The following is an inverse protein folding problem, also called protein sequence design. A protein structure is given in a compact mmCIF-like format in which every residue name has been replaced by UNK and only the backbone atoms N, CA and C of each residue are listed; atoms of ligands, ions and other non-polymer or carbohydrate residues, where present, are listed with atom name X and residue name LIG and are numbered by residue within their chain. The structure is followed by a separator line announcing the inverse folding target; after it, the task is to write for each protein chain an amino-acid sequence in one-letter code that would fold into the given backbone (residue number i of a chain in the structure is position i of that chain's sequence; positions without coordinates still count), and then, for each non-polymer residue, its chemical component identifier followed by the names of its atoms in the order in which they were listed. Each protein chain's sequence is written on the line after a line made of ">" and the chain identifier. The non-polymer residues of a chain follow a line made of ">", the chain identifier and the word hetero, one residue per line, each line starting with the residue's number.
data_IF_027788492389
#
_entry.id   IF_027788492389
#
_cell.length_a   1.000
_cell.length_b   1.000
_cell.length_c   1.000
_cell.angle_alpha   90.00
_cell.angle_beta   90.00
_cell.angle_gamma   90.00
#
_symmetry.space_group_name_H-M   'P 1'
#
loop_
_entity.id
_entity.type
_entity.pdbx_description
1 polymer ?
#
# COMPACT_ATOMS: atom_id res chain seq x y z
N UNK A 1 12.91 10.73 -11.51
CA UNK A 1 12.81 9.14 -10.22
C UNK A 1 12.38 9.85 -8.76
N UNK A 2 10.87 9.34 -8.76
CA UNK A 2 10.67 9.50 -7.30
C UNK A 2 9.49 9.25 -6.41
N UNK A 3 10.16 7.60 -7.26
CA UNK A 3 9.30 6.67 -6.37
C UNK A 3 10.33 6.00 -5.99
N UNK A 4 9.61 4.72 -4.87
CA UNK A 4 10.24 3.85 -3.72
C UNK A 4 9.50 2.78 -3.51
N UNK A 5 9.79 1.51 -3.70
CA UNK A 5 9.46 0.16 -3.82
C UNK A 5 10.23 -0.51 -2.74
N UNK A 6 9.98 -1.35 -1.93
CA UNK A 6 10.34 -1.58 -0.57
C UNK A 6 9.61 -2.87 -0.56
N UNK A 7 10.15 -4.41 -1.21
CA UNK A 7 9.80 -5.99 -1.00
C UNK A 7 10.41 -6.22 0.36
N UNK A 8 9.85 -7.20 1.37
CA UNK A 8 10.26 -7.68 2.72
C UNK A 8 9.74 -9.11 2.45
N UNK A 9 10.17 -9.90 2.27
CA UNK A 9 10.31 -11.72 2.13
C UNK A 9 10.40 -12.20 3.47
N UNK A 10 9.82 -13.01 4.16
CA UNK A 10 10.21 -13.19 5.47
C UNK A 10 9.41 -14.92 5.64
N UNK A 11 10.03 -15.80 6.54
CA UNK A 11 9.24 -17.22 6.94
C UNK A 11 8.19 -17.10 7.23
N UNK A 12 7.39 -15.91 7.79
CA UNK A 12 6.16 -15.48 8.09
C UNK A 12 5.50 -14.81 7.39
N UNK A 13 6.01 -14.39 6.23
CA UNK A 13 4.81 -13.98 4.97
C UNK A 13 5.81 -12.75 4.62
N UNK A 14 5.22 -11.61 3.35
CA UNK A 14 5.51 -10.92 2.41
C UNK A 14 4.73 -9.53 2.88
N UNK A 15 5.75 -8.91 2.97
CA UNK A 15 5.27 -7.15 2.72
C UNK A 15 6.05 -6.67 1.39
N UNK A 16 4.90 -5.69 0.49
CA UNK A 16 5.47 -5.23 -0.41
C UNK A 16 4.78 -3.44 0.14
N UNK A 17 5.71 -2.92 -0.24
CA UNK A 17 5.53 -1.58 -0.36
C UNK A 17 6.13 -0.53 -1.38
N UNK A 18 4.90 0.24 -1.82
CA UNK A 18 5.48 1.20 -3.28
C UNK A 18 4.59 2.60 -3.52
N UNK A 19 5.74 3.50 -2.75
CA UNK A 19 5.39 5.18 -3.00
C UNK A 19 5.83 5.76 -3.84
N UNK A 20 5.16 6.09 -4.37
CA UNK A 20 5.39 7.00 -5.91
C UNK A 20 4.54 8.60 -5.07
N UNK A 21 6.01 9.52 -5.19
CA UNK A 21 6.15 11.09 -5.32
C UNK A 21 5.69 11.54 -6.68
N UNK A 22 4.30 11.49 -6.74
CA UNK A 22 4.39 12.50 -8.23
C UNK A 22 4.51 13.78 -8.26
N UNK A 23 4.45 14.46 -6.97
CA UNK A 23 5.03 16.03 -6.70
C UNK A 23 5.04 16.27 -5.22
N UNK A 24 5.88 17.04 -4.76
CA UNK A 24 5.79 17.66 -3.41
C UNK A 24 4.53 17.96 -2.65
N UNK A 25 3.01 17.78 -3.62
CA UNK A 25 1.77 18.16 -2.56
C UNK A 25 1.43 16.47 -3.33
N UNK A 26 1.53 15.62 -3.71
CA UNK A 26 0.84 14.47 -4.46
C UNK A 26 1.44 12.91 -3.86
N UNK A 27 1.48 12.44 -3.28
CA UNK A 27 1.99 11.11 -2.81
C UNK A 27 0.89 10.25 -3.06
N UNK A 28 1.29 9.30 -3.09
CA UNK A 28 0.74 7.94 -4.25
C UNK A 28 1.26 6.82 -3.09
N UNK A 29 0.92 5.96 -2.55
CA UNK A 29 1.64 4.52 -1.74
C UNK A 29 0.38 3.27 -1.80
N UNK A 30 1.00 2.61 -2.51
CA UNK A 30 0.53 1.02 -2.24
C UNK A 30 1.18 0.20 -1.19
N UNK A 31 0.50 -0.87 -0.58
CA UNK A 31 1.50 -1.62 0.29
C UNK A 31 0.33 -2.44 0.58
N UNK A 32 1.76 -3.73 0.15
CA UNK A 32 0.35 -5.55 0.39
C UNK A 32 0.97 -6.07 1.11
N UNK A 33 0.84 -7.17 1.99
CA UNK A 33 0.85 -7.78 2.89
C UNK A 33 0.22 -9.13 2.96
N UNK A 34 1.17 -10.08 2.73
CA UNK A 34 0.52 -11.41 2.77
C UNK A 34 1.62 -12.39 3.59
N UNK A 35 0.67 -12.92 4.61
CA UNK A 35 1.26 -13.47 5.83
C UNK A 35 0.74 -15.46 6.10
N UNK A 36 1.72 -15.74 5.57
CA UNK A 36 1.91 -16.93 5.49
C UNK A 36 1.34 -17.98 6.64
N UNK A 37 1.59 -17.31 7.84
CA UNK A 37 1.08 -18.14 9.15
C UNK A 37 -0.17 -17.76 9.58
N UNK A 38 -0.89 -17.00 9.11
CA UNK A 38 -2.09 -16.67 9.51
C UNK A 38 -3.09 -17.03 8.09
N UNK A 39 -2.70 -17.21 6.85
CA UNK A 39 -3.15 -17.67 5.51
C UNK A 39 -3.40 -16.07 4.61
N UNK A 40 -3.18 -15.01 5.20
CA UNK A 40 -4.09 -13.67 5.49
C UNK A 40 -3.51 -12.46 4.15
N UNK A 41 -4.16 -12.15 3.08
CA UNK A 41 -3.71 -11.60 2.27
C UNK A 41 -4.57 -10.31 1.92
N UNK A 42 -3.41 -9.15 2.09
CA UNK A 42 -4.11 -7.70 2.49
C UNK A 42 -3.09 -6.89 1.30
N UNK A 43 -4.41 -6.44 0.54
CA UNK A 43 -3.53 -4.60 -0.45
C UNK A 43 -4.15 -3.67 0.31
N UNK A 44 -3.84 -2.29 0.47
CA UNK A 44 -4.18 -1.39 0.93
C UNK A 44 -3.56 -0.22 -0.28
N UNK A 45 -4.33 0.63 -0.98
CA UNK A 45 -3.96 1.52 -1.79
C UNK A 45 -3.84 2.91 -0.83
N UNK A 46 -3.13 3.37 -0.44
CA UNK A 46 -3.62 5.17 -0.45
C UNK A 46 -2.79 5.93 -1.24
N UNK A 47 -3.55 7.05 -1.68
CA UNK A 47 -2.96 8.51 -2.30
C UNK A 47 -3.41 9.65 -1.20
N UNK A 48 -2.26 10.61 -0.82
CA UNK A 48 -2.47 11.81 0.18
C UNK A 48 -2.28 13.09 -0.94
N UNK A 49 -3.02 13.68 -1.25
CA UNK A 49 -2.91 15.27 -1.82
C UNK A 49 -2.92 16.08 -0.80
N UNK A 50 -1.77 16.85 -0.80
CA UNK A 50 -1.61 17.84 0.24
C UNK A 50 -1.83 19.08 -0.78
N UNK A 51 -2.71 20.04 -0.82
CA UNK A 51 -2.68 21.70 -1.13
C UNK A 51 -2.40 22.79 -0.17
N UNK A 52 -1.09 23.23 0.11
CA UNK A 52 -1.32 24.03 1.12
C UNK A 52 -1.71 25.35 0.79
N UNK A 53 -2.11 25.88 -0.26
CA UNK A 53 -2.65 26.55 -0.92
C UNK A 53 -4.15 27.01 -0.71
N UNK A 54 -4.62 25.57 -0.20
CA UNK A 54 -6.06 25.59 0.57
C UNK A 54 -6.39 24.79 2.00
N UNK A 55 -5.10 24.72 2.29
CA UNK A 55 -5.30 23.69 3.71
C UNK A 55 -6.12 22.41 3.30
N UNK A 56 -6.11 21.98 2.52
CA UNK A 56 -7.00 20.65 1.63
C UNK A 56 -5.63 19.30 1.86
N UNK A 57 -6.24 18.49 2.63
CA UNK A 57 -5.55 17.00 2.47
C UNK A 57 -6.64 15.97 2.09
N UNK A 58 -6.43 15.12 1.18
CA UNK A 58 -7.25 14.62 0.56
C UNK A 58 -6.08 13.15 1.32
N UNK A 59 -6.93 12.39 2.09
CA UNK A 59 -6.31 10.85 1.97
C UNK A 59 -7.67 9.87 2.24
N UNK A 60 -7.00 9.26 0.39
CA UNK A 60 -8.04 8.19 0.35
C UNK A 60 -6.93 7.00 0.31
N UNK A 61 -8.02 5.80 1.57
CA UNK A 61 -7.11 4.63 1.89
C UNK A 61 -8.60 3.49 1.44
N UNK A 62 -7.78 2.71 0.57
CA UNK A 62 -8.81 1.34 -0.33
C UNK A 62 -8.19 0.26 0.62
N UNK A 63 -8.74 -0.33 1.26
CA UNK A 63 -8.15 -2.17 1.47
C UNK A 63 -8.99 -2.58 0.88
N UNK A 64 -8.39 -3.69 0.16
CA UNK A 64 -8.61 -5.11 -0.43
C UNK A 64 -8.18 -6.11 0.80
N UNK A 65 -8.60 -7.00 1.81
CA UNK A 65 -8.49 -8.14 2.35
C UNK A 65 -9.04 -9.34 1.33
N UNK A 66 -8.32 -10.46 1.16
CA UNK A 66 -8.31 -11.64 0.04
C UNK A 66 -8.39 -12.72 1.39
N UNK A 67 -9.77 -13.32 1.64
CA UNK A 67 -9.57 -14.76 2.97
C UNK A 67 -9.10 -15.77 2.21
N UNK A 68 -8.14 -16.22 3.03
CA UNK A 68 -6.57 -17.62 2.81
C UNK A 68 -6.96 -19.30 1.83
N UNK A 69 -9.00 -18.77 1.61
CA UNK A 69 -9.27 -20.04 0.73
C UNK A 69 -9.35 -19.61 -0.83
N UNK A 70 -9.40 -18.32 -1.19
CA UNK A 70 -9.14 -17.70 -2.53
C UNK A 70 -7.97 -17.93 -3.44
N UNK A 71 -6.65 -17.68 -2.55
CA UNK A 71 -5.30 -17.64 -2.96
C UNK A 71 -5.00 -19.47 -3.62
N UNK A 72 -5.90 -20.14 -3.64
CA UNK A 72 -5.55 -21.88 -3.74
C UNK A 72 -6.47 -22.41 -5.43
N UNK A 73 -7.15 -21.29 -5.92
CA UNK A 73 -7.74 -21.45 -7.23
C UNK A 73 -7.15 -21.27 -8.80
#
# INVERSE_FOLDING_TARGET
>A
NNWLATVTLGQAGMHATYYHKASDQLQVGVEFEASTRMQDTSASFGYQLDLPKANFLFKGKEGLSFPPGEQAR
#
